data_IF_563317843112
#
_entry.id   IF_563317843112
#
_cell.length_a   1.000
_cell.length_b   1.000
_cell.length_c   1.000
_cell.angle_alpha   90.00
_cell.angle_beta   90.00
_cell.angle_gamma   90.00
#
_symmetry.space_group_name_H-M   'P 1'
#
loop_
_entity.id
_entity.type
_entity.pdbx_description
1 polymer ?
#
# COMPACT_ATOMS: atom_id res chain seq x y z
N UNK A 1 13.93 -14.20 -32.24
CA UNK A 1 14.99 -12.94 -32.43
C UNK A 1 15.65 -12.76 -31.07
N UNK A 2 15.40 -13.62 -30.04
CA UNK A 2 15.68 -13.43 -28.39
C UNK A 2 17.07 -13.54 -27.89
N UNK A 3 17.79 -13.92 -28.63
CA UNK A 3 19.20 -14.45 -28.04
C UNK A 3 20.47 -13.43 -28.44
N UNK A 4 19.97 -12.64 -29.60
CA UNK A 4 21.21 -11.55 -29.96
C UNK A 4 21.09 -10.56 -28.84
N UNK A 5 19.84 -9.90 -27.71
CA UNK A 5 19.93 -8.67 -27.04
C UNK A 5 20.96 -8.88 -25.44
N UNK A 6 20.77 -10.15 -25.20
CA UNK A 6 21.00 -10.87 -23.86
C UNK A 6 23.10 -10.27 -23.80
N UNK A 7 23.24 -10.56 -25.18
CA UNK A 7 24.67 -10.30 -25.19
C UNK A 7 25.18 -8.40 -24.87
N UNK A 8 24.07 -8.21 -25.60
CA UNK A 8 24.38 -6.35 -25.70
C UNK A 8 24.31 -5.74 -24.09
N UNK A 9 23.62 -6.34 -23.36
CA UNK A 9 23.19 -6.06 -22.14
C UNK A 9 24.47 -6.65 -21.04
N UNK A 10 25.22 -7.65 -21.25
CA UNK A 10 26.42 -7.69 -20.62
C UNK A 10 27.56 -7.11 -21.00
N UNK A 11 27.55 -7.03 -21.99
CA UNK A 11 28.94 -5.95 -22.81
C UNK A 11 29.16 -4.29 -22.13
N UNK A 12 27.88 -4.22 -22.32
CA UNK A 12 27.52 -2.65 -21.70
C UNK A 12 27.91 -2.56 -19.93
N UNK A 13 27.51 -3.75 -19.16
CA UNK A 13 27.95 -3.46 -17.77
C UNK A 13 29.40 -3.81 -17.29
N UNK A 14 29.98 -4.27 -18.62
CA UNK A 14 31.81 -4.38 -18.29
C UNK A 14 31.80 -2.97 -18.71
N UNK A 15 31.90 -2.54 -19.85
CA UNK A 15 32.24 -1.35 -20.63
C UNK A 15 31.95 0.21 -18.92
N UNK A 16 30.88 0.05 -18.31
CA UNK A 16 30.65 1.00 -17.78
C UNK A 16 31.33 0.87 -15.89
N UNK A 17 31.93 -0.23 -15.71
CA UNK A 17 32.29 -0.83 -14.39
C UNK A 17 34.01 -0.54 -14.66
N UNK A 18 34.42 0.69 -15.55
CA UNK A 18 36.12 0.72 -15.66
C UNK A 18 36.89 -0.58 -16.23
N UNK A 19 38.19 0.50 -16.37
CA UNK A 19 39.10 -0.67 -16.83
C UNK A 19 39.49 -1.50 -15.62
N UNK A 20 39.35 -2.87 -15.91
CA UNK A 20 39.30 -4.18 -14.83
C UNK A 20 40.84 -4.38 -14.70
N UNK A 21 41.63 -4.23 -13.80
CA UNK A 21 42.51 -4.68 -13.12
C UNK A 21 42.54 -6.61 -12.63
N UNK A 22 43.33 -7.19 -13.76
CA UNK A 22 44.17 -8.75 -13.29
C UNK A 22 44.61 -8.50 -11.86
N UNK A 23 44.39 -9.92 -11.38
CA UNK A 23 45.08 -9.81 -9.40
C UNK A 23 46.64 -10.77 -9.85
N UNK A 24 47.26 -10.86 -10.87
CA UNK A 24 48.76 -11.47 -11.40
C UNK A 24 49.35 -10.65 -12.49
N UNK A 25 49.35 -8.92 -13.00
CA UNK A 25 50.16 -8.35 -13.34
C UNK A 25 50.78 -7.81 -11.66
N UNK A 26 52.03 -8.02 -11.97
CA UNK A 26 52.92 -7.76 -10.80
C UNK A 26 53.99 -6.28 -11.45
N UNK A 27 53.53 -5.54 -11.91
CA UNK A 27 53.54 -3.91 -12.37
C UNK A 27 53.36 -2.83 -11.40
N UNK A 28 53.44 -2.59 -10.47
CA UNK A 28 53.46 -1.27 -9.40
C UNK A 28 54.21 0.01 -9.90
N UNK A 29 54.35 0.65 -11.11
CA UNK A 29 55.10 1.59 -11.17
C UNK A 29 54.43 3.08 -10.38
N UNK A 30 55.06 3.14 -9.49
CA UNK A 30 54.40 4.22 -8.32
C UNK A 30 55.12 5.74 -9.05
N UNK A 31 54.45 6.68 -9.27
CA UNK A 31 54.23 8.36 -9.69
C UNK A 31 55.04 8.74 -7.85
N UNK A 32 55.94 9.46 -8.12
CA UNK A 32 55.92 10.63 -7.29
C UNK A 32 55.43 11.11 -6.70
N UNK A 33 55.26 11.23 -5.15
CA UNK A 33 54.24 12.16 -4.27
C UNK A 33 54.57 13.03 -3.54
N UNK A 34 55.42 14.37 -3.24
CA UNK A 34 56.15 14.97 -3.08
C UNK A 34 55.86 15.33 -1.55
N UNK A 35 56.81 15.45 -0.07
CA UNK A 35 56.12 15.72 0.99
C UNK A 35 56.74 16.83 1.57
N UNK A 36 55.57 17.75 2.05
CA UNK A 36 55.23 18.77 2.94
C UNK A 36 53.95 18.42 3.94
N UNK A 37 54.00 18.76 5.01
CA UNK A 37 55.05 18.95 6.06
C UNK A 37 54.12 18.60 7.41
N UNK A 38 54.93 18.30 8.95
CA UNK A 38 54.67 18.25 10.11
C UNK A 38 53.01 18.39 10.63
N UNK A 39 52.82 17.49 11.12
CA UNK A 39 51.92 17.25 11.94
C UNK A 39 51.88 15.69 12.79
N UNK A 40 51.17 15.66 14.50
CA UNK A 40 52.04 15.00 15.09
C UNK A 40 51.19 13.57 14.81
N UNK A 41 52.58 12.39 14.83
CA UNK A 41 52.13 10.94 15.27
C UNK A 41 51.03 10.58 15.89
N UNK A 42 49.81 10.83 15.90
CA UNK A 42 49.05 10.05 16.76
C UNK A 42 48.91 8.57 17.21
N UNK A 43 49.39 8.02 17.86
CA UNK A 43 49.49 6.65 18.10
C UNK A 43 48.19 6.09 18.32
N UNK A 44 47.94 5.40 16.84
CA UNK A 44 46.82 4.30 16.79
C UNK A 44 46.18 3.79 17.81
N UNK A 45 45.09 4.43 18.60
CA UNK A 45 44.76 3.67 19.77
C UNK A 45 43.99 2.35 19.53
N UNK A 46 44.32 1.33 20.09
CA UNK A 46 43.98 0.14 20.02
C UNK A 46 42.44 0.06 20.26
N UNK A 47 41.69 -0.59 19.81
CA UNK A 47 40.06 -0.84 19.71
C UNK A 47 39.57 -0.92 21.08
N UNK A 48 38.66 0.19 21.59
CA UNK A 48 38.04 0.64 22.62
C UNK A 48 36.85 -0.82 22.97
N UNK A 49 37.57 -1.04 24.52
CA UNK A 49 36.59 -1.85 25.11
C UNK A 49 35.58 -2.26 24.65
N UNK A 50 34.45 -1.13 24.51
CA UNK A 50 32.70 -1.55 23.56
C UNK A 50 33.40 -2.37 22.38
N UNK A 51 34.39 -1.64 20.94
CA UNK A 51 34.94 -2.64 20.16
C UNK A 51 35.47 -3.63 20.44
N UNK A 52 35.74 -4.02 21.32
CA UNK A 52 36.48 -5.60 21.44
C UNK A 52 35.48 -6.22 21.94
N UNK A 53 34.60 -5.80 23.06
CA UNK A 53 33.40 -6.84 23.14
C UNK A 53 32.22 -6.96 22.55
N UNK A 54 31.95 -5.96 21.51
CA UNK A 54 31.52 -6.28 20.17
C UNK A 54 31.47 -6.89 18.92
N UNK A 55 33.01 -6.61 18.66
CA UNK A 55 34.05 -7.58 17.76
C UNK A 55 33.94 -9.22 18.37
N UNK A 56 34.35 -9.46 19.70
CA UNK A 56 34.04 -11.40 20.60
C UNK A 56 31.95 -11.32 19.98
N UNK A 57 31.56 -10.39 20.46
CA UNK A 57 30.12 -10.70 20.04
C UNK A 57 29.78 -11.13 18.58
N UNK A 58 30.30 -10.46 17.42
CA UNK A 58 30.15 -10.57 16.40
C UNK A 58 31.05 -11.86 15.58
N UNK A 59 32.38 -12.06 16.44
CA UNK A 59 33.11 -13.56 16.44
C UNK A 59 31.97 -14.62 16.73
N UNK A 60 31.18 -14.40 17.70
CA UNK A 60 30.87 -15.27 18.36
C UNK A 60 29.42 -15.89 17.91
N UNK A 61 28.71 -14.81 17.09
CA UNK A 61 28.02 -15.40 15.94
C UNK A 61 28.26 -15.80 14.25
N UNK A 62 29.44 -15.31 14.56
CA UNK A 62 30.24 -16.07 13.04
C UNK A 62 30.50 -17.71 13.31
N UNK A 63 30.81 -18.18 14.75
CA UNK A 63 31.32 -19.35 14.98
C UNK A 63 29.77 -20.30 15.33
N UNK A 64 28.79 -19.46 15.60
CA UNK A 64 27.57 -20.39 15.70
C UNK A 64 27.24 -20.37 14.50
N UNK A 65 27.30 -19.83 13.27
CA UNK A 65 26.75 -20.37 11.62
C UNK A 65 27.32 -21.38 11.30
N UNK A 66 26.85 -22.62 11.61
CA UNK A 66 27.37 -24.00 10.75
C UNK A 66 27.84 -23.89 9.58
N UNK A 67 29.29 -24.00 8.85
CA UNK A 67 29.75 -23.80 7.99
C UNK A 67 29.41 -25.54 6.90
N UNK A 68 28.67 -25.13 5.64
CA UNK A 68 28.29 -26.62 5.32
C UNK A 68 29.18 -27.80 4.91
N UNK A 69 29.08 -29.07 5.49
CA UNK A 69 30.04 -30.04 4.94
C UNK A 69 28.86 -30.40 4.17
N UNK A 70 29.67 -30.49 3.14
CA UNK A 70 29.54 -31.66 1.90
C UNK A 70 30.05 -33.11 2.11
N UNK A 71 27.97 -33.65 2.33
CA UNK A 71 28.55 -34.89 2.40
C UNK A 71 27.79 -35.49 4.00
N UNK A 72 26.52 -34.67 3.89
CA UNK A 72 25.65 -34.76 5.24
C UNK A 72 24.24 -36.21 5.26
N UNK A 73 24.42 -37.29 5.72
CA UNK A 73 23.33 -38.47 5.41
C UNK A 73 21.83 -37.94 6.10
N UNK A 74 20.46 -38.27 5.60
CA UNK A 74 19.65 -37.74 5.96
C UNK A 74 19.18 -37.58 7.34
N UNK A 75 19.94 -38.50 8.21
CA UNK A 75 19.30 -38.68 9.76
C UNK A 75 20.29 -37.15 10.30
N UNK A 76 21.33 -37.21 9.34
CA UNK A 76 21.73 -35.89 10.54
C UNK A 76 20.91 -34.75 9.99
N UNK A 77 20.47 -34.38 8.88
CA UNK A 77 19.28 -33.05 8.47
C UNK A 77 18.39 -33.39 9.44
N UNK A 78 17.54 -34.74 9.56
CA UNK A 78 16.54 -34.88 10.49
C UNK A 78 16.94 -34.18 12.13
N UNK A 79 18.06 -34.61 12.78
CA UNK A 79 18.37 -34.14 13.98
C UNK A 79 19.04 -33.22 14.29
N UNK A 80 19.37 -32.56 12.98
CA UNK A 80 19.95 -31.26 13.14
C UNK A 80 18.50 -30.32 13.21
N UNK A 81 17.23 -30.25 12.06
CA UNK A 81 15.53 -29.85 12.31
C UNK A 81 14.80 -29.89 13.96
N UNK A 82 15.23 -31.31 14.40
CA UNK A 82 15.31 -31.98 15.22
C UNK A 82 15.08 -30.47 16.41
N UNK A 83 17.28 -30.45 16.86
CA UNK A 83 17.35 -29.67 17.84
C UNK A 83 17.07 -28.33 17.44
N UNK A 84 16.85 -27.31 16.17
CA UNK A 84 16.36 -26.53 16.18
C UNK A 84 15.31 -26.20 16.49
N UNK A 85 13.92 -26.75 16.38
CA UNK A 85 12.60 -26.86 16.83
C UNK A 85 12.72 -26.93 18.09
N UNK A 86 13.28 -28.18 19.06
CA UNK A 86 13.63 -28.08 20.62
C UNK A 86 14.50 -26.60 20.98
N UNK A 87 15.15 -26.22 20.17
CA UNK A 87 15.74 -24.78 21.13
C UNK A 87 14.79 -23.53 20.65
N UNK A 88 14.24 -23.63 19.46
CA UNK A 88 12.98 -22.17 19.78
C UNK A 88 11.83 -22.89 20.47
N UNK A 89 11.66 -23.84 20.58
CA UNK A 89 10.60 -24.14 21.78
C UNK A 89 11.03 -23.54 23.35
N UNK A 90 12.36 -23.67 23.67
CA UNK A 90 12.84 -23.32 24.67
C UNK A 90 13.19 -22.01 25.04
N UNK A 91 13.36 -21.64 23.78
CA UNK A 91 13.19 -19.85 23.71
C UNK A 91 11.54 -18.96 24.00
N UNK A 92 10.68 -20.09 23.01
CA UNK A 92 9.22 -19.43 23.86
C UNK A 92 9.10 -19.84 24.82
N UNK A 93 9.57 -20.67 26.04
CA UNK A 93 9.47 -21.19 27.37
C UNK A 93 10.28 -20.09 27.73
N UNK A 94 11.30 -19.45 27.82
CA UNK A 94 11.96 -18.93 28.12
C UNK A 94 11.47 -17.16 27.86
N UNK A 95 10.87 -17.11 27.35
CA UNK A 95 9.45 -15.73 27.16
C UNK A 95 8.43 -15.37 28.07
N UNK A 96 7.98 -16.79 28.39
CA UNK A 96 6.91 -16.79 29.06
C UNK A 96 7.40 -16.91 30.11
N UNK A 97 8.21 -17.09 30.98
CA UNK A 97 8.82 -17.06 32.51
C UNK A 97 9.23 -15.91 32.77
N UNK A 98 9.78 -14.82 32.15
CA UNK A 98 9.76 -13.28 32.06
C UNK A 98 8.47 -12.06 31.94
N UNK A 99 7.35 -12.74 32.11
CA UNK A 99 6.46 -11.52 32.41
C UNK A 99 5.99 -11.27 33.52
N UNK A 100 7.07 -11.57 34.86
CA UNK A 100 6.71 -11.52 36.26
C UNK A 100 7.90 -10.64 36.25
N UNK A 101 8.26 -9.21 36.51
CA UNK A 101 9.25 -8.11 36.48
C UNK A 101 9.86 -7.16 35.33
N UNK A 102 9.45 -6.79 34.57
CA UNK A 102 9.59 -5.15 34.42
C UNK A 102 8.41 -4.30 34.20
N UNK A 103 8.15 -3.42 35.60
CA UNK A 103 7.18 -2.88 35.50
C UNK A 103 8.71 -1.04 35.21
N UNK A 104 8.25 -1.75 34.04
CA UNK A 104 8.66 -0.05 33.28
C UNK A 104 7.74 0.89 33.62
N UNK A 105 7.65 2.01 34.29
CA UNK A 105 6.48 2.98 34.05
C UNK A 105 6.15 2.94 32.73
N UNK A 106 5.07 2.04 32.22
CA UNK A 106 4.46 2.85 30.59
C UNK A 106 4.18 4.38 31.04
N UNK A 107 5.08 5.20 30.35
CA UNK A 107 5.04 6.18 30.23
C UNK A 107 3.59 6.38 30.33
N UNK A 108 2.66 7.23 30.57
CA UNK A 108 1.14 7.63 30.73
C UNK A 108 1.41 7.81 29.14
N UNK A 109 -0.50 8.18 28.72
CA UNK A 109 -0.14 8.37 27.10
C UNK A 109 0.02 10.31 27.25
N UNK A 110 0.24 11.01 28.45
CA UNK A 110 0.34 12.23 28.59
C UNK A 110 1.73 12.68 28.69
N UNK A 111 2.46 11.88 27.33
CA UNK A 111 3.52 12.46 26.68
C UNK A 111 3.34 12.59 25.00
N UNK A 112 2.28 12.38 24.73
CA UNK A 112 2.07 13.22 23.35
C UNK A 112 1.89 14.47 23.56
N UNK A 113 2.58 15.27 22.43
CA UNK A 113 2.14 16.97 22.32
C UNK A 113 0.72 16.98 21.87
N UNK A 114 -0.33 15.64 21.27
CA UNK A 114 -1.61 15.76 20.53
C UNK A 114 -1.86 15.20 21.01
N UNK A 115 -3.82 14.95 21.26
CA UNK A 115 -4.44 13.91 22.35
C UNK A 115 -4.58 13.18 20.37
N UNK A 116 -4.72 13.81 19.23
CA UNK A 116 -5.02 13.02 18.39
C UNK A 116 -5.15 13.69 16.97
N UNK A 117 -5.60 13.35 16.08
CA UNK A 117 -6.08 13.86 14.75
C UNK A 117 -7.72 13.50 14.30
N UNK A 118 -8.17 14.74 14.81
CA UNK A 118 -9.63 14.69 14.51
C UNK A 118 -10.24 15.66 13.34
N UNK A 119 -10.83 15.32 12.77
CA UNK A 119 -11.84 15.92 11.55
C UNK A 119 -12.93 16.47 11.72
N UNK A 120 -13.54 17.33 11.26
CA UNK A 120 -14.41 17.95 11.12
C UNK A 120 -15.26 17.63 9.78
N UNK A 121 -16.96 17.41 10.64
CA UNK A 121 -17.33 17.29 9.25
C UNK A 121 -18.14 18.51 8.91
N UNK A 122 -18.23 18.53 7.25
CA UNK A 122 -19.10 19.94 6.95
C UNK A 122 -20.18 19.81 6.77
N UNK A 123 -20.78 18.87 6.85
CA UNK A 123 -22.41 19.25 6.68
C UNK A 123 -23.18 18.97 8.33
N UNK A 124 -22.70 18.69 9.12
CA UNK A 124 -22.93 18.59 11.14
C UNK A 124 -21.95 19.60 11.86
N UNK A 125 -20.84 19.82 11.40
CA UNK A 125 -19.83 20.48 12.42
C UNK A 125 -19.35 19.29 13.17
N UNK A 126 -19.55 17.92 13.06
CA UNK A 126 -19.39 16.97 14.07
C UNK A 126 -17.71 16.96 13.99
N UNK A 127 -17.02 16.75 15.31
CA UNK A 127 -15.55 16.62 15.45
C UNK A 127 -15.39 15.21 15.50
N UNK A 128 -14.57 14.62 14.35
CA UNK A 128 -14.48 12.99 14.35
C UNK A 128 -13.61 12.20 14.46
N UNK A 129 -13.45 11.11 15.03
CA UNK A 129 -12.17 10.29 14.71
C UNK A 129 -12.14 9.59 13.40
N UNK A 130 -11.33 9.15 12.95
CA UNK A 130 -10.60 8.71 11.53
C UNK A 130 -11.93 7.51 11.29
N UNK A 131 -11.69 6.40 12.32
CA UNK A 131 -12.77 5.55 12.08
C UNK A 131 -14.16 5.66 12.12
N UNK A 132 -14.52 6.60 12.58
CA UNK A 132 -16.19 7.43 12.17
C UNK A 132 -16.45 7.85 11.69
N UNK A 133 -15.54 8.36 10.69
CA UNK A 133 -15.76 9.15 9.73
C UNK A 133 -16.33 8.63 8.35
N UNK A 134 -16.50 7.82 8.04
CA UNK A 134 -17.05 7.35 6.70
C UNK A 134 -18.40 6.76 7.01
N UNK A 135 -18.85 6.60 8.35
CA UNK A 135 -19.98 6.39 8.79
C UNK A 135 -20.70 7.70 8.90
N UNK A 136 -20.01 8.41 9.54
CA UNK A 136 -20.93 9.69 10.08
C UNK A 136 -21.21 10.40 8.55
N UNK A 137 -20.40 10.68 7.54
CA UNK A 137 -20.66 10.86 6.85
C UNK A 137 -21.90 10.73 5.55
N UNK A 138 -22.13 9.14 5.45
CA UNK A 138 -22.79 8.49 4.73
C UNK A 138 -23.93 9.13 5.11
N UNK A 139 -24.48 8.70 6.71
CA UNK A 139 -25.31 9.13 7.32
C UNK A 139 -26.21 11.05 7.01
N UNK A 140 -24.59 11.88 7.09
CA UNK A 140 -24.85 12.71 7.68
C UNK A 140 -25.84 13.72 5.92
N UNK A 141 -24.63 12.42 4.65
CA UNK A 141 -25.47 12.85 3.32
C UNK A 141 -26.93 12.06 3.28
N UNK A 142 -27.36 11.07 3.54
CA UNK A 142 -28.81 10.42 3.19
C UNK A 142 -29.65 11.41 4.50
N UNK A 143 -29.37 12.01 5.56
CA UNK A 143 -30.29 13.21 6.04
C UNK A 143 -30.57 14.24 5.17
N UNK A 144 -29.79 14.75 4.43
CA UNK A 144 -29.87 15.81 3.46
C UNK A 144 -30.88 15.70 2.13
N UNK A 145 -31.28 14.08 2.06
CA UNK A 145 -32.26 13.54 1.01
C UNK A 145 -33.71 14.82 1.70
N UNK A 146 -34.03 14.78 2.63
CA UNK A 146 -35.45 15.77 2.82
C UNK A 146 -35.10 17.13 2.57
N UNK A 147 -34.07 17.27 2.37
CA UNK A 147 -33.64 19.21 2.05
C UNK A 147 -33.98 19.47 0.43
N UNK A 148 -32.74 18.88 0.01
CA UNK A 148 -32.66 18.47 -1.34
C UNK A 148 -32.13 17.45 -2.01
N UNK A 149 -32.79 16.85 -2.30
CA UNK A 149 -32.61 15.11 -3.04
C UNK A 149 -31.83 15.08 -4.01
N UNK A 150 -31.20 16.75 -4.68
CA UNK A 150 -30.28 16.20 -6.22
C UNK A 150 -29.26 16.86 -5.52
N UNK A 151 -28.75 17.25 -4.63
CA UNK A 151 -27.53 17.93 -3.80
C UNK A 151 -27.15 16.57 -3.09
N UNK A 152 -27.85 16.19 -2.51
CA UNK A 152 -27.72 14.89 -1.86
C UNK A 152 -26.85 13.74 -2.62
N UNK A 153 -27.94 13.33 -3.66
CA UNK A 153 -27.46 11.96 -4.67
C UNK A 153 -26.32 12.23 -5.04
N UNK A 154 -25.94 13.41 -5.29
CA UNK A 154 -24.53 14.32 -6.30
C UNK A 154 -23.52 14.29 -5.18
N UNK A 155 -23.75 14.46 -3.97
CA UNK A 155 -22.75 13.96 -2.66
C UNK A 155 -22.88 12.61 -2.76
N UNK A 156 -23.74 11.54 -2.83
CA UNK A 156 -23.77 10.55 -2.50
C UNK A 156 -22.60 9.73 -3.34
N UNK A 157 -22.77 10.32 -4.62
CA UNK A 157 -22.05 9.60 -5.98
C UNK A 157 -20.70 9.55 -5.66
N UNK A 158 -20.51 11.26 -5.27
CA UNK A 158 -18.61 11.62 -4.92
C UNK A 158 -18.35 11.11 -3.75
N UNK A 159 -19.29 10.85 -3.00
CA UNK A 159 -18.69 10.21 -1.09
C UNK A 159 -18.74 8.92 -1.38
N UNK A 160 -19.45 8.12 -1.98
CA UNK A 160 -19.65 6.73 -1.36
C UNK A 160 -18.63 6.06 -2.18
N UNK A 161 -18.21 6.51 -3.56
CA UNK A 161 -17.41 5.63 -4.56
C UNK A 161 -16.35 6.03 -4.67
N UNK A 162 -15.25 5.40 -4.59
CA UNK A 162 -13.69 5.43 -4.49
C UNK A 162 -12.85 6.12 -5.49
N UNK A 163 -13.23 5.01 -7.00
CA UNK A 163 -12.91 5.07 -8.15
C UNK A 163 -13.39 5.91 -8.85
N UNK A 164 -12.77 7.09 -9.32
CA UNK A 164 -13.37 8.74 -9.44
C UNK A 164 -13.33 8.63 -10.75
N UNK A 165 -12.76 7.75 -11.65
CA UNK A 165 -12.80 7.26 -13.14
C UNK A 165 -13.84 7.04 -13.48
N UNK A 166 -14.35 6.03 -12.69
CA UNK A 166 -15.84 4.98 -12.92
C UNK A 166 -16.90 6.48 -12.22
N UNK A 167 -17.08 7.16 -11.20
CA UNK A 167 -18.01 8.06 -11.03
C UNK A 167 -17.83 8.99 -12.32
N UNK A 168 -17.01 9.77 -12.70
CA UNK A 168 -16.74 10.47 -13.89
C UNK A 168 -17.43 10.19 -15.05
N UNK A 169 -17.51 8.57 -15.54
CA UNK A 169 -17.50 8.24 -16.46
C UNK A 169 -19.50 7.69 -16.40
N UNK A 170 -19.72 7.66 -15.47
CA UNK A 170 -21.20 7.60 -14.86
C UNK A 170 -21.67 9.17 -15.44
N UNK A 171 -21.20 10.17 -14.98
CA UNK A 171 -22.04 11.56 -14.58
C UNK A 171 -21.95 12.04 -16.08
N UNK A 172 -21.07 11.74 -17.16
CA UNK A 172 -20.53 11.90 -18.44
C UNK A 172 -21.60 11.16 -19.25
N UNK A 173 -22.41 10.13 -18.74
CA UNK A 173 -23.50 9.38 -19.29
C UNK A 173 -24.34 10.05 -18.69
N UNK A 174 -25.12 10.52 -17.71
CA UNK A 174 -26.01 10.79 -17.18
C UNK A 174 -25.79 12.42 -17.50
N UNK A 175 -25.16 12.93 -17.77
CA UNK A 175 -24.99 14.34 -18.55
C UNK A 175 -25.94 14.32 -19.43
N UNK A 176 -25.64 13.07 -20.67
CA UNK A 176 -25.54 13.04 -22.11
C UNK A 176 -27.10 12.71 -21.76
N UNK A 177 -27.62 11.68 -21.21
CA UNK A 177 -29.07 12.01 -21.00
C UNK A 177 -29.76 12.73 -20.85
N UNK A 178 -29.82 13.90 -19.79
CA UNK A 178 -30.52 15.44 -19.35
C UNK A 178 -30.41 15.98 -20.75
N UNK A 179 -28.98 15.76 -21.56
CA UNK A 179 -28.77 17.05 -22.47
C UNK A 179 -29.36 16.87 -23.37
N UNK A 180 -29.72 15.23 -24.02
CA UNK A 180 -30.43 14.51 -24.51
C UNK A 180 -32.29 15.34 -24.69
N UNK A 181 -32.49 15.35 -23.52
CA UNK A 181 -33.78 15.39 -23.03
C UNK A 181 -34.60 16.80 -23.19
N UNK A 182 -33.39 17.86 -23.20
CA UNK A 182 -33.48 19.17 -22.55
C UNK A 182 -33.22 19.64 -24.71
N UNK A 183 -32.36 19.30 -25.44
CA UNK A 183 -32.12 19.23 -26.57
C UNK A 183 -33.66 18.95 -27.63
N UNK A 184 -33.90 17.91 -27.10
CA UNK A 184 -35.46 16.94 -27.74
C UNK A 184 -36.50 16.97 -27.09
N UNK A 185 -37.21 17.75 -26.41
CA UNK A 185 -38.10 17.63 -25.22
C UNK A 185 -39.18 16.65 -25.69
N UNK A 186 -39.87 16.85 -26.93
CA UNK A 186 -40.91 15.92 -27.20
C UNK A 186 -40.92 14.83 -27.97
N UNK A 187 -39.56 14.45 -27.88
CA UNK A 187 -38.82 12.76 -28.22
C UNK A 187 -38.87 11.75 -26.89
N UNK A 188 -39.82 10.97 -27.00
CA UNK A 188 -40.25 9.97 -25.72
C UNK A 188 -39.08 9.29 -25.57
N UNK A 189 -38.01 9.05 -26.90
CA UNK A 189 -37.08 7.91 -26.76
C UNK A 189 -36.22 7.87 -25.10
N UNK A 190 -35.69 9.34 -25.56
CA UNK A 190 -34.87 9.80 -24.70
C UNK A 190 -35.00 10.61 -23.39
N UNK A 191 -36.71 10.47 -22.84
CA UNK A 191 -37.28 10.43 -21.52
C UNK A 191 -37.44 8.56 -21.08
N UNK A 192 -36.80 7.71 -21.70
CA UNK A 192 -36.95 6.15 -21.16
C UNK A 192 -35.61 5.49 -21.16
N UNK A 193 -35.21 5.65 -19.69
CA UNK A 193 -33.72 4.33 -19.80
C UNK A 193 -34.31 2.82 -19.63
N UNK A 194 -33.47 2.20 -20.22
CA UNK A 194 -33.85 0.32 -20.50
C UNK A 194 -32.77 0.30 -19.59
N UNK A 195 -33.46 -0.29 -17.95
CA UNK A 195 -32.44 -1.02 -17.08
C UNK A 195 -31.56 -1.86 -17.86
N UNK A 196 -31.80 -3.29 -18.94
CA UNK A 196 -31.45 -4.01 -19.37
C UNK A 196 -30.00 -3.31 -20.30
N UNK A 197 -30.12 -2.19 -20.77
CA UNK A 197 -28.86 -1.49 -21.57
C UNK A 197 -27.44 -1.32 -20.81
N UNK A 198 -27.20 -2.18 -21.39
CA UNK A 198 -25.52 -2.35 -21.04
C UNK A 198 -24.68 -1.32 -20.56
N UNK A 199 -24.61 -0.28 -21.55
CA UNK A 199 -23.88 1.23 -21.00
C UNK A 199 -24.38 1.83 -19.93
N UNK A 200 -25.82 1.27 -19.44
CA UNK A 200 -26.41 1.89 -17.99
C UNK A 200 -26.12 1.03 -17.21
N UNK A 201 -26.21 -0.51 -17.29
CA UNK A 201 -25.84 -1.17 -16.26
C UNK A 201 -24.49 -1.42 -15.65
N UNK A 202 -23.84 -1.47 -16.74
CA UNK A 202 -21.97 -1.66 -16.03
C UNK A 202 -21.29 -0.13 -16.17
N UNK A 203 -21.88 0.86 -16.29
CA UNK A 203 -21.19 2.45 -16.37
C UNK A 203 -22.04 3.18 -15.06
N UNK A 204 -23.51 3.17 -14.98
CA UNK A 204 -24.24 4.05 -14.32
C UNK A 204 -24.74 3.72 -13.08
N UNK A 205 -25.75 2.58 -13.02
CA UNK A 205 -26.07 1.37 -12.51
C UNK A 205 -25.54 0.70 -11.23
N UNK A 206 -23.71 0.45 -11.77
CA UNK A 206 -22.85 0.07 -10.83
C UNK A 206 -21.96 1.14 -9.92
N UNK A 207 -22.69 2.38 -10.29
CA UNK A 207 -22.20 3.57 -9.08
C UNK A 207 -23.51 3.87 -8.30
N UNK A 208 -23.48 3.64 -6.92
CA UNK A 208 -23.78 4.25 -5.82
C UNK A 208 -24.10 5.32 -5.89
N UNK A 209 -25.50 6.22 -5.19
CA UNK A 209 -26.53 7.06 -5.75
C UNK A 209 -27.18 7.69 -7.17
N UNK A 210 -26.62 6.78 -8.00
CA UNK A 210 -26.63 7.49 -9.90
C UNK A 210 -28.57 7.12 -10.11
N UNK A 211 -29.28 6.05 -8.86
CA UNK A 211 -30.44 6.33 -9.13
C UNK A 211 -31.31 7.18 -8.38
N UNK A 212 -30.92 7.15 -7.38
CA UNK A 212 -31.33 8.04 -6.39
C UNK A 212 -31.16 9.46 -6.94
N UNK A 213 -30.15 10.28 -7.63
CA UNK A 213 -29.99 10.92 -8.74
C UNK A 213 -31.11 11.28 -9.64
N UNK A 214 -31.21 10.04 -10.37
CA UNK A 214 -32.46 9.75 -11.18
C UNK A 214 -33.75 10.29 -10.94
N UNK A 215 -33.93 9.43 -9.62
CA UNK A 215 -35.10 9.41 -9.05
C UNK A 215 -35.51 10.92 -8.69
N UNK A 216 -34.15 11.76 -8.23
CA UNK A 216 -34.51 13.36 -8.27
C UNK A 216 -34.44 14.07 -8.90
N UNK A 217 -34.10 13.60 -9.97
CA UNK A 217 -34.50 14.23 -11.94
C UNK A 217 -35.92 13.89 -12.22
N UNK A 218 -36.74 13.19 -11.15
CA UNK A 218 -38.28 12.68 -11.98
C UNK A 218 -38.48 11.52 -12.57
N UNK A 219 -37.42 10.94 -12.71
CA UNK A 219 -37.36 9.21 -12.96
C UNK A 219 -38.09 8.51 -12.21
N UNK A 220 -39.03 7.84 -12.62
CA UNK A 220 -39.75 6.83 -11.92
C UNK A 220 -39.30 5.19 -12.64
N UNK A 221 -38.77 4.26 -11.77
CA UNK A 221 -38.78 2.86 -12.00
C UNK A 221 -39.95 2.49 -12.28
N UNK A 222 -40.80 1.83 -13.60
CA UNK A 222 -41.83 0.63 -14.06
C UNK A 222 -41.30 -0.48 -14.66
N UNK A 223 -42.11 -1.16 -14.20
CA UNK A 223 -42.46 -2.75 -14.57
C UNK A 223 -42.95 -2.72 -15.81
N UNK A 224 -42.58 -3.53 -17.25
CA UNK A 224 -43.11 -3.31 -18.42
C UNK A 224 -43.55 -4.85 -18.28
N UNK A 225 -44.93 -5.04 -17.95
CA UNK A 225 -45.88 -6.55 -17.90
C UNK A 225 -45.04 -6.91 -19.56
N UNK A 226 -44.74 -7.97 -20.03
CA UNK A 226 -44.37 -8.51 -21.67
C UNK A 226 -45.48 -9.81 -21.77
N UNK A 227 -46.26 -8.87 -22.33
CA UNK A 227 -47.62 -9.94 -22.47
C UNK A 227 -46.75 -10.97 -23.53
N UNK A 228 -47.06 -12.04 -22.97
CA UNK A 228 -46.40 -13.13 -23.80
C UNK A 228 -46.93 -13.31 -25.11
N UNK A 229 -46.42 -13.20 -26.05
CA UNK A 229 -46.42 -13.95 -27.67
C UNK A 229 -47.09 -15.52 -27.28
N UNK A 230 -47.59 -15.56 -26.83
CA UNK A 230 -47.90 -17.20 -26.87
C UNK A 230 -47.74 -17.62 -28.40
N UNK A 231 -47.50 -18.79 -28.24
CA UNK A 231 -47.55 -19.99 -30.18
C UNK A 231 -47.30 -21.13 -29.22
#
# INVERSE_FOLDING_TARGET
>A
MKKLFDGIKKDMKFKTAGPGKKLTDDTSTKPDVVQSGSGARSNRHGPSEGSQRAGAAALARIEQIPRPKVGTSQDAIRNQVKRELEAASLAEKDKAESEERSKVPVIAPACLSVSGVYFTCPLTGATLAKSEREVHIKEAILMRFEEDPVEASVMMIHTFNKDRDRVKAAIDIMSKYIENICKNPTEEKYRKIKLGNKVYQEKVCSVEGTREFLEALGFTSIMLSVEGKGK
#
